data_IF_596636570461
#
_entry.id   IF_596636570461
#
_cell.length_a   1.000
_cell.length_b   1.000
_cell.length_c   1.000
_cell.angle_alpha   90.00
_cell.angle_beta   90.00
_cell.angle_gamma   90.00
#
_symmetry.space_group_name_H-M   'P 1'
#
loop_
_entity.id
_entity.type
_entity.pdbx_description
1 polymer ?
#
# COMPACT_ATOMS: atom_id res chain seq x y z
N UNK A 1 -28.55 -75.25 41.39
CA UNK A 1 -27.70 -74.85 40.02
C UNK A 1 -28.04 -73.79 39.70
N UNK A 2 -26.85 -72.65 39.90
CA UNK A 2 -27.10 -71.21 39.78
C UNK A 2 -26.78 -71.00 38.69
N UNK A 3 -27.42 -70.44 37.69
CA UNK A 3 -27.17 -69.17 36.29
C UNK A 3 -27.36 -67.86 36.71
N UNK A 4 -26.08 -67.54 36.06
CA UNK A 4 -24.97 -65.99 36.38
C UNK A 4 -25.54 -65.53 35.48
N UNK A 5 -26.49 -64.52 35.55
CA UNK A 5 -26.47 -63.39 34.55
C UNK A 5 -25.32 -62.25 34.52
N UNK A 6 -24.51 -62.55 33.30
CA UNK A 6 -23.67 -61.43 32.98
C UNK A 6 -24.07 -60.23 32.39
N UNK A 7 -24.61 -59.31 32.98
CA UNK A 7 -24.59 -57.97 32.31
C UNK A 7 -23.87 -57.29 31.69
N UNK A 8 -23.99 -57.28 30.61
CA UNK A 8 -23.21 -56.61 29.49
C UNK A 8 -23.42 -54.77 29.84
N UNK A 9 -21.99 -54.58 30.38
CA UNK A 9 -22.46 -53.21 30.48
C UNK A 9 -21.92 -52.43 29.63
N UNK A 10 -22.94 -51.66 28.65
CA UNK A 10 -22.98 -51.33 27.29
C UNK A 10 -22.22 -49.63 27.50
N UNK A 11 -21.02 -49.51 27.38
CA UNK A 11 -20.41 -48.28 27.46
C UNK A 11 -20.67 -47.62 26.55
N UNK A 12 -21.78 -46.41 26.10
CA UNK A 12 -22.26 -45.71 25.29
C UNK A 12 -21.20 -44.71 25.00
N UNK A 13 -19.94 -44.54 23.98
CA UNK A 13 -19.42 -43.49 23.90
C UNK A 13 -19.91 -42.21 22.86
N UNK A 14 -20.00 -41.38 24.20
CA UNK A 14 -20.67 -39.59 23.63
C UNK A 14 -19.55 -39.31 22.32
N UNK A 15 -19.44 -39.54 21.64
CA UNK A 15 -18.78 -38.99 20.70
C UNK A 15 -19.30 -37.26 20.34
N UNK A 16 -18.68 -36.87 21.02
CA UNK A 16 -18.73 -35.45 21.06
C UNK A 16 -17.79 -34.43 19.66
N UNK A 17 -18.86 -34.57 18.49
CA UNK A 17 -18.61 -33.75 17.14
C UNK A 17 -18.24 -32.58 17.43
N UNK A 18 -17.13 -31.97 17.77
CA UNK A 18 -16.84 -30.19 17.55
C UNK A 18 -16.57 -29.72 16.48
N UNK A 19 -18.06 -29.81 15.33
CA UNK A 19 -17.97 -29.15 14.79
C UNK A 19 -17.07 -27.84 14.25
N UNK A 20 -15.72 -27.35 14.09
CA UNK A 20 -14.88 -26.02 13.56
C UNK A 20 -15.55 -25.46 12.53
N UNK A 21 -16.16 -24.84 12.92
CA UNK A 21 -16.88 -23.95 11.59
C UNK A 21 -15.51 -23.05 10.98
N UNK A 22 -15.04 -23.55 10.23
CA UNK A 22 -13.99 -22.73 9.24
C UNK A 22 -15.00 -21.66 8.77
N UNK A 23 -15.03 -20.63 9.34
CA UNK A 23 -15.84 -19.32 8.71
C UNK A 23 -14.51 -19.19 7.42
N UNK A 24 -15.21 -19.11 6.02
CA UNK A 24 -14.21 -18.67 4.89
C UNK A 24 -14.02 -17.79 5.08
N UNK A 25 -12.56 -16.69 5.62
CA UNK A 25 -12.98 -15.47 5.22
C UNK A 25 -13.05 -15.36 3.89
N UNK A 26 -13.76 -14.44 3.40
CA UNK A 26 -14.21 -14.00 2.09
C UNK A 26 -13.42 -13.00 1.51
N UNK A 27 -12.23 -12.63 2.09
CA UNK A 27 -11.23 -12.03 1.61
C UNK A 27 -11.56 -11.37 0.16
N UNK A 28 -12.49 -10.59 -0.35
CA UNK A 28 -12.94 -10.98 -1.32
C UNK A 28 -11.61 -10.18 -1.86
N UNK A 29 -12.09 -10.53 -3.61
CA UNK A 29 -10.85 -10.52 -4.79
C UNK A 29 -10.55 -8.93 -4.69
N UNK A 30 -11.36 -7.83 -4.02
CA UNK A 30 -11.02 -6.68 -4.42
C UNK A 30 -10.49 -6.17 -3.46
N UNK A 31 -10.45 -6.67 -2.19
CA UNK A 31 -9.44 -6.17 -1.09
C UNK A 31 -8.01 -6.88 -1.82
N UNK A 32 -7.64 -8.14 -2.42
CA UNK A 32 -6.63 -8.50 -2.68
C UNK A 32 -5.98 -7.67 -3.78
N UNK A 33 -6.47 -7.30 -4.95
CA UNK A 33 -6.55 -6.46 -6.21
C UNK A 33 -5.92 -5.19 -5.96
N UNK A 34 -6.70 -4.44 -4.75
CA UNK A 34 -6.64 -3.01 -4.25
C UNK A 34 -5.56 -2.77 -3.81
N UNK A 35 -4.91 -3.71 -2.66
CA UNK A 35 -3.51 -4.17 -2.18
C UNK A 35 -2.71 -4.18 -2.98
N UNK A 36 -2.48 -4.92 -3.84
CA UNK A 36 -1.51 -5.14 -5.14
C UNK A 36 -1.68 -3.71 -5.72
N UNK A 37 -2.72 -2.91 -6.28
CA UNK A 37 -2.68 -1.65 -7.00
C UNK A 37 -2.14 -1.10 -6.31
N UNK A 38 -1.82 -0.69 -4.85
CA UNK A 38 -1.40 -0.07 -4.24
C UNK A 38 -0.23 0.00 -3.93
N UNK A 39 0.60 -1.30 -3.82
CA UNK A 39 1.98 -1.51 -3.99
C UNK A 39 2.71 -1.21 -4.97
N UNK A 40 1.72 -1.31 -6.12
CA UNK A 40 2.66 -1.66 -7.74
C UNK A 40 2.44 -0.21 -8.00
N UNK A 41 1.78 0.97 -7.76
CA UNK A 41 1.93 2.28 -8.00
C UNK A 41 2.60 2.83 -6.62
N UNK A 42 2.83 2.63 -5.46
CA UNK A 42 3.83 2.74 -4.35
C UNK A 42 5.07 2.47 -5.09
N UNK A 43 5.53 1.48 -5.88
CA UNK A 43 7.03 1.34 -6.96
C UNK A 43 6.74 2.22 -7.49
N UNK A 44 6.22 2.50 -8.51
CA UNK A 44 6.14 3.77 -9.68
C UNK A 44 6.57 4.73 -9.41
N UNK A 45 5.75 5.28 -8.01
CA UNK A 45 5.85 6.18 -7.22
C UNK A 45 7.46 6.22 -7.01
N UNK A 46 8.49 5.22 -6.20
CA UNK A 46 9.17 5.29 -6.05
C UNK A 46 10.44 5.84 -7.03
N UNK A 47 10.02 4.88 -8.05
CA UNK A 47 10.99 5.03 -9.16
C UNK A 47 10.85 6.57 -9.77
N UNK A 48 9.82 7.24 -9.59
CA UNK A 48 9.79 8.47 -10.31
C UNK A 48 10.32 9.42 -9.06
N UNK A 49 10.64 9.12 -8.06
CA UNK A 49 11.02 10.00 -7.02
C UNK A 49 12.75 9.67 -7.18
N UNK A 50 13.06 8.50 -7.84
CA UNK A 50 14.78 8.45 -8.13
C UNK A 50 14.65 9.26 -9.60
N UNK A 51 14.06 8.84 -10.31
CA UNK A 51 14.33 9.88 -11.76
C UNK A 51 13.98 11.53 -10.87
N UNK A 52 13.31 11.88 -10.72
CA UNK A 52 13.23 13.70 -9.64
C UNK A 52 14.55 13.63 -8.75
N UNK A 53 15.10 13.25 -8.50
CA UNK A 53 16.55 13.48 -7.60
C UNK A 53 17.30 13.09 -8.91
N UNK A 54 17.80 12.65 -9.90
CA UNK A 54 18.53 12.33 -11.01
C UNK A 54 18.34 13.69 -12.13
N UNK A 55 16.87 14.16 -12.24
CA UNK A 55 16.41 15.28 -12.59
C UNK A 55 16.81 16.83 -12.00
N UNK A 56 16.76 16.64 -10.89
CA UNK A 56 17.74 17.89 -9.91
C UNK A 56 18.70 18.09 -10.07
N UNK A 57 19.59 17.06 -9.99
CA UNK A 57 21.20 16.91 -10.23
C UNK A 57 21.59 17.75 -11.20
N UNK A 58 20.54 17.33 -12.53
CA UNK A 58 20.79 17.59 -14.16
C UNK A 58 19.97 18.93 -14.04
N UNK A 59 19.45 19.44 -13.24
CA UNK A 59 18.40 20.47 -14.01
C UNK A 59 19.10 22.29 -14.86
N UNK A 60 19.90 22.13 -14.06
CA UNK A 60 21.15 23.08 -15.04
C UNK A 60 21.61 22.82 -16.37
N UNK A 61 21.06 21.46 -16.81
CA UNK A 61 21.59 20.86 -18.12
C UNK A 61 20.13 20.52 -19.05
N UNK A 62 19.44 20.37 -18.18
CA UNK A 62 17.84 20.30 -18.65
C UNK A 62 16.84 20.06 -17.34
N UNK A 63 16.21 21.30 -17.31
CA UNK A 63 15.48 21.60 -16.41
C UNK A 63 13.73 21.05 -16.83
N UNK A 64 13.66 20.76 -17.82
CA UNK A 64 12.73 19.80 -18.63
C UNK A 64 12.18 18.54 -17.67
N UNK A 65 13.24 18.18 -17.38
CA UNK A 65 13.14 16.68 -16.84
C UNK A 65 12.89 16.51 -15.58
N UNK A 66 13.38 17.65 -14.88
CA UNK A 66 12.28 17.70 -13.02
C UNK A 66 10.59 17.96 -13.58
N UNK A 67 10.54 18.94 -14.41
CA UNK A 67 8.88 18.74 -14.71
C UNK A 67 8.32 17.52 -14.99
N UNK A 68 8.88 16.91 -15.80
CA UNK A 68 7.83 15.54 -16.37
C UNK A 68 7.95 14.49 -15.09
N UNK A 69 9.23 14.52 -14.44
CA UNK A 69 9.29 13.10 -13.29
C UNK A 69 8.36 14.15 -12.24
N UNK A 70 8.05 15.45 -11.77
CA UNK A 70 6.99 16.02 -11.40
C UNK A 70 5.60 14.84 -11.64
N UNK A 71 5.25 15.11 -12.98
CA UNK A 71 4.25 15.02 -13.58
C UNK A 71 3.86 13.60 -13.35
N UNK A 72 4.87 12.65 -13.38
CA UNK A 72 4.73 11.43 -13.52
C UNK A 72 4.37 11.25 -11.99
N UNK A 73 4.85 11.11 -11.06
CA UNK A 73 4.35 11.56 -9.55
C UNK A 73 3.28 11.54 -9.35
N UNK A 74 2.87 12.63 -9.50
CA UNK A 74 0.98 13.28 -9.61
C UNK A 74 0.64 12.19 -10.59
N UNK A 75 0.85 11.90 -11.60
CA UNK A 75 -0.24 11.05 -12.22
C UNK A 75 -0.23 9.73 -11.44
N UNK A 76 0.74 9.02 -10.74
CA UNK A 76 0.43 7.88 -10.24
C UNK A 76 -0.49 7.99 -8.60
N UNK A 77 -0.35 9.16 -8.09
CA UNK A 77 -0.77 9.86 -6.71
C UNK A 77 -2.40 9.45 -7.58
N UNK A 78 -2.62 10.31 -8.60
CA UNK A 78 -4.05 10.45 -8.98
C UNK A 78 -4.87 8.77 -8.88
N UNK A 79 -3.85 8.19 -9.51
CA UNK A 79 -3.90 6.64 -9.61
C UNK A 79 -5.08 5.87 -8.48
N UNK A 80 -3.63 6.35 -6.93
CA UNK A 80 -3.59 5.36 -5.81
C UNK A 80 -5.47 6.30 -5.10
N UNK A 81 -5.08 7.80 -5.56
CA UNK A 81 -6.30 8.19 -4.59
C UNK A 81 -7.98 7.63 -5.08
N UNK A 82 -7.86 7.40 -6.40
CA UNK A 82 -9.44 7.03 -6.56
C UNK A 82 -9.67 5.57 -6.67
N UNK A 83 -8.84 5.00 -6.00
CA UNK A 83 -8.65 4.03 -5.98
C UNK A 83 -8.89 3.29 -4.58
N UNK A 84 -8.46 3.59 -3.47
CA UNK A 84 -8.34 3.30 -2.45
C UNK A 84 -9.40 4.16 -1.16
N UNK A 85 -10.17 3.77 0.35
CA UNK A 85 -10.91 3.75 0.69
C UNK A 85 -10.20 3.33 1.94
N UNK A 86 -8.76 3.36 2.08
CA UNK A 86 -7.95 3.20 3.02
C UNK A 86 -7.47 4.66 3.56
N UNK A 87 -7.68 4.99 5.20
CA UNK A 87 -7.25 6.45 5.72
C UNK A 87 -5.89 6.90 5.56
N UNK A 88 -5.34 5.82 6.40
CA UNK A 88 -3.57 5.94 5.86
C UNK A 88 -2.94 6.26 4.49
N UNK A 89 -3.45 5.54 3.59
CA UNK A 89 -3.18 5.52 2.50
C UNK A 89 -3.59 7.05 1.69
N UNK A 90 -4.60 7.30 1.98
CA UNK A 90 -4.95 8.75 1.76
C UNK A 90 -4.43 9.71 1.83
N UNK A 91 -4.02 9.59 3.55
CA UNK A 91 -3.33 10.83 4.30
C UNK A 91 -1.42 11.20 3.80
N UNK A 92 -1.45 9.83 3.39
CA UNK A 92 0.20 9.80 2.69
C UNK A 92 0.16 10.20 1.22
N UNK A 93 -0.97 9.76 0.33
CA UNK A 93 -1.03 10.49 -1.00
C UNK A 93 -1.41 12.43 -0.74
N UNK A 94 -2.34 12.62 0.68
CA UNK A 94 -1.85 14.17 -0.10
C UNK A 94 -0.80 14.80 0.96
N UNK A 95 -0.03 14.07 1.74
CA UNK A 95 1.36 14.31 2.12
C UNK A 95 2.28 14.49 0.70
N UNK A 96 2.13 13.52 0.16
CA UNK A 96 3.57 13.57 -0.86
C UNK A 96 2.66 14.45 -2.04
N UNK A 97 1.50 14.40 -1.71
CA UNK A 97 0.68 15.40 -3.67
C UNK A 97 1.51 17.16 -2.62
N UNK A 98 1.43 17.18 -1.24
CA UNK A 98 1.52 18.69 -1.00
C UNK A 98 3.32 18.66 -1.28
N UNK A 99 4.19 17.94 -0.81
CA UNK A 99 6.07 17.94 -1.23
C UNK A 99 5.41 17.76 -2.11
N UNK A 100 5.37 17.37 -2.90
CA UNK A 100 5.15 17.29 -4.76
C UNK A 100 4.95 18.77 -5.22
N UNK A 101 3.78 19.67 -4.91
CA UNK A 101 3.40 20.77 -5.11
C UNK A 101 4.35 22.24 -4.67
N UNK A 102 5.23 21.83 -3.66
CA UNK A 102 6.25 22.52 -2.75
C UNK A 102 7.38 23.21 -3.87
N UNK A 103 8.08 21.44 -4.66
CA UNK A 103 8.86 21.42 -5.32
C UNK A 103 8.40 22.11 -6.91
N UNK A 104 7.57 21.58 -6.70
CA UNK A 104 6.49 22.52 -8.71
C UNK A 104 6.87 24.10 -7.97
N UNK A 105 6.57 24.58 -7.33
CA UNK A 105 6.63 26.02 -6.70
C UNK A 105 7.55 26.50 -7.11
N UNK A 106 8.67 26.15 -6.05
CA UNK A 106 10.18 26.32 -6.18
C UNK A 106 10.54 26.25 -7.28
N UNK A 107 10.59 24.98 -8.55
CA UNK A 107 11.15 25.32 -9.63
C UNK A 107 10.39 26.30 -10.94
N UNK A 108 9.05 26.75 -10.71
CA UNK A 108 8.26 27.42 -11.36
C UNK A 108 9.22 29.01 -10.85
N UNK A 109 9.37 29.18 -9.34
CA UNK A 109 9.76 30.21 -8.82
C UNK A 109 11.46 30.38 -9.37
N UNK A 110 12.16 29.56 -10.37
CA UNK A 110 13.09 29.62 -10.73
C UNK A 110 14.77 29.27 -10.11
N UNK A 111 14.07 27.90 -8.50
CA UNK A 111 14.71 27.39 -8.12
C UNK A 111 15.45 25.98 -8.69
N UNK A 112 16.46 25.79 -8.90
CA UNK A 112 17.65 24.68 -9.80
C UNK A 112 17.68 24.03 -9.10
N UNK A 113 17.81 23.86 -7.74
CA UNK A 113 18.28 22.87 -6.50
C UNK A 113 16.94 22.26 -5.74
N UNK A 114 15.76 22.66 -6.33
CA UNK A 114 14.59 22.71 -5.15
C UNK A 114 15.38 21.18 -3.85
N UNK A 115 14.72 21.47 -2.84
CA UNK A 115 14.37 20.49 -1.84
C UNK A 115 13.96 19.67 -2.14
N UNK A 116 13.95 18.43 -2.41
CA UNK A 116 12.83 17.18 -2.49
C UNK A 116 13.16 16.25 -1.43
N UNK A 117 14.05 16.38 -0.33
CA UNK A 117 13.86 15.44 0.75
C UNK A 117 12.19 14.98 1.68
N UNK A 118 11.44 15.73 1.24
CA UNK A 118 10.01 16.23 1.91
C UNK A 118 9.29 14.86 0.86
N UNK A 119 9.51 15.16 -0.31
CA UNK A 119 8.91 14.06 -1.30
C UNK A 119 9.64 12.66 -1.22
N UNK A 120 10.54 12.34 -1.00
CA UNK A 120 11.59 11.16 -0.60
C UNK A 120 10.63 10.82 0.64
N UNK A 121 11.19 11.63 1.65
CA UNK A 121 10.37 11.07 3.12
C UNK A 121 8.63 10.69 2.90
N UNK A 122 7.94 11.52 1.88
CA UNK A 122 6.49 11.18 2.09
C UNK A 122 6.03 9.98 1.31
N UNK A 123 7.04 9.62 -0.20
CA UNK A 123 7.14 8.26 -1.06
C UNK A 123 7.43 7.23 0.12
N UNK A 124 8.24 7.32 0.74
CA UNK A 124 8.75 6.44 1.82
C UNK A 124 7.36 5.96 3.06
N UNK A 125 6.68 6.62 3.44
CA UNK A 125 5.61 6.64 4.01
C UNK A 125 4.70 6.27 2.98
N UNK A 126 4.19 6.27 1.70
CA UNK A 126 3.60 5.50 1.15
C UNK A 126 3.60 4.18 0.60
N UNK A 127 4.40 4.11 0.57
CA UNK A 127 5.46 2.99 0.28
C UNK A 127 4.98 1.55 1.94
N UNK A 128 5.08 2.61 3.00
CA UNK A 128 4.70 1.70 4.03
C UNK A 128 3.81 1.19 4.29
N UNK A 129 2.81 2.25 3.86
CA UNK A 129 1.10 1.96 3.93
C UNK A 129 0.54 1.08 3.39
N UNK A 130 1.66 1.00 2.00
CA UNK A 130 0.93 0.31 0.91
C UNK A 130 1.50 -1.33 0.83
N UNK A 131 2.49 -1.38 1.94
CA UNK A 131 2.82 -3.13 2.15
C UNK A 131 2.07 -3.37 3.58
N UNK A 132 1.54 -4.62 3.46
CA UNK A 132 0.74 -5.60 4.36
C UNK A 132 2.25 -5.78 5.40
#
# INVERSE_FOLDING_TARGET
MAARHRTRRRTAALAVITALAVLPATVGCDAVGKALDCVQTADAIADSVTDLQQAVENAANDPTQTGESLNAIENNLDKIGDKTDNADVNKAVDELSKAVGNVRTAVKNGDTTPDISPVTAAAGELTKVCTP
#
